data_IF_248638829420
#
_entry.id   IF_248638829420
#
_cell.length_a   1.000
_cell.length_b   1.000
_cell.length_c   1.000
_cell.angle_alpha   90.00
_cell.angle_beta   90.00
_cell.angle_gamma   90.00
#
_symmetry.space_group_name_H-M   'P 1'
#
loop_
_entity.id
_entity.type
_entity.pdbx_description
1 polymer ?
#
# COMPACT_ATOMS: atom_id res chain seq x y z
N UNK A 1 -35.66 22.78 -46.95
CA UNK A 1 -34.59 21.93 -46.61
C UNK A 1 -33.79 22.54 -45.94
N UNK A 2 -33.43 23.17 -44.90
CA UNK A 2 -33.30 21.80 -43.71
C UNK A 2 -33.47 22.64 -42.27
N UNK A 3 -33.69 21.33 -41.10
CA UNK A 3 -34.24 21.91 -40.38
C UNK A 3 -32.92 22.04 -39.36
N UNK A 4 -32.89 22.93 -37.98
CA UNK A 4 -32.05 23.08 -36.99
C UNK A 4 -32.04 21.62 -36.37
N UNK A 5 -31.45 20.64 -36.56
CA UNK A 5 -31.13 19.41 -35.16
C UNK A 5 -31.03 19.97 -34.03
N UNK A 6 -31.92 19.70 -33.09
CA UNK A 6 -32.11 19.22 -31.69
C UNK A 6 -31.11 18.32 -30.94
N UNK A 7 -29.92 18.51 -30.03
CA UNK A 7 -29.48 18.02 -29.59
C UNK A 7 -28.18 16.71 -29.92
N UNK A 8 -27.07 17.49 -29.53
CA UNK A 8 -25.98 16.57 -29.22
C UNK A 8 -24.94 16.77 -27.69
N UNK A 9 -26.21 16.60 -27.25
CA UNK A 9 -25.74 16.46 -25.68
C UNK A 9 -24.79 15.76 -25.18
N UNK A 10 -23.18 16.73 -25.87
CA UNK A 10 -21.72 15.56 -24.97
C UNK A 10 -22.33 15.67 -23.88
N UNK A 11 -22.11 14.01 -23.36
CA UNK A 11 -22.28 13.11 -22.31
C UNK A 11 -21.19 13.79 -21.67
N UNK A 12 -21.70 14.31 -20.08
CA UNK A 12 -21.06 14.36 -19.17
C UNK A 12 -19.88 13.43 -18.93
N UNK A 13 -18.88 14.24 -18.66
CA UNK A 13 -17.34 13.48 -18.31
C UNK A 13 -17.41 13.07 -16.77
N UNK A 14 -18.06 11.87 -16.98
CA UNK A 14 -18.04 11.24 -15.44
C UNK A 14 -16.81 11.28 -14.38
N UNK A 15 -16.30 12.08 -13.66
CA UNK A 15 -15.07 12.22 -12.98
C UNK A 15 -15.30 10.92 -12.21
N UNK A 16 -14.50 10.36 -12.65
CA UNK A 16 -13.69 8.94 -11.64
C UNK A 16 -13.19 9.27 -10.11
N UNK A 17 -14.61 9.35 -9.63
CA UNK A 17 -14.13 9.32 -8.21
C UNK A 17 -13.08 8.67 -7.78
N UNK A 18 -12.28 9.55 -7.34
CA UNK A 18 -11.05 9.22 -6.89
C UNK A 18 -11.29 8.83 -5.30
N UNK A 19 -10.45 7.39 -5.06
CA UNK A 19 -10.21 7.07 -4.09
C UNK A 19 -9.58 7.26 -2.84
N UNK A 20 -9.58 8.12 -1.84
CA UNK A 20 -8.75 8.48 -1.47
C UNK A 20 -8.88 8.23 0.34
N UNK A 21 -7.72 7.81 1.18
CA UNK A 21 -7.51 7.20 2.49
C UNK A 21 -7.36 8.60 3.21
N UNK A 22 -8.15 8.23 4.60
CA UNK A 22 -8.22 8.89 5.48
C UNK A 22 -7.25 8.86 6.44
N UNK A 23 -6.70 10.16 6.99
CA UNK A 23 -5.67 10.13 7.91
C UNK A 23 -5.85 9.14 9.56
N UNK A 24 -7.26 8.51 9.35
CA UNK A 24 -7.80 7.33 10.40
C UNK A 24 -7.34 5.90 10.07
N UNK A 25 -7.72 5.88 8.57
CA UNK A 25 -6.95 4.28 7.67
C UNK A 25 -5.06 4.32 7.96
N UNK A 26 -4.66 5.44 7.83
CA UNK A 26 -3.27 4.95 7.74
C UNK A 26 -2.39 5.23 9.12
N UNK A 27 -3.51 5.78 10.64
CA UNK A 27 -3.23 5.89 11.36
C UNK A 27 -3.27 4.01 11.71
N UNK A 28 -4.44 3.58 11.74
CA UNK A 28 -4.82 2.30 12.01
C UNK A 28 -3.39 1.07 11.26
N UNK A 29 -3.25 1.37 9.79
CA UNK A 29 -2.55 0.64 9.49
C UNK A 29 -0.73 0.94 10.18
N UNK A 30 -0.47 2.16 10.77
CA UNK A 30 1.03 2.47 11.16
C UNK A 30 0.11 1.70 12.72
N UNK A 31 -1.17 1.35 13.51
CA UNK A 31 -1.11 0.79 14.63
C UNK A 31 -0.87 -0.77 14.46
N UNK A 32 -1.40 -0.97 13.18
CA UNK A 32 -1.08 -2.52 13.28
C UNK A 32 0.01 -2.97 12.97
N UNK A 33 1.35 -2.54 12.49
CA UNK A 33 2.48 -2.69 12.19
C UNK A 33 3.26 -2.36 13.88
N UNK A 34 2.43 -1.18 14.29
CA UNK A 34 3.70 -0.75 15.52
C UNK A 34 3.77 -2.02 16.41
N UNK A 35 2.49 -2.05 16.54
CA UNK A 35 2.71 -3.35 17.52
C UNK A 35 2.45 -4.88 17.49
N UNK A 36 2.69 -5.34 16.26
CA UNK A 36 2.50 -6.80 15.56
C UNK A 36 3.78 -7.42 14.46
N UNK A 37 4.47 -6.11 14.25
CA UNK A 37 5.45 -6.70 13.11
C UNK A 37 6.14 -7.46 13.30
N UNK A 38 6.54 -8.31 14.74
CA UNK A 38 6.97 -9.34 15.00
C UNK A 38 5.89 -10.22 15.73
N UNK A 39 4.61 -10.28 15.75
CA UNK A 39 3.73 -11.30 16.21
C UNK A 39 3.54 -12.70 14.83
N UNK A 40 4.41 -12.35 13.65
CA UNK A 40 4.63 -13.99 13.03
C UNK A 40 5.77 -13.42 12.16
N UNK A 41 6.90 -14.23 12.78
CA UNK A 41 8.18 -14.11 12.16
C UNK A 41 8.53 -15.68 11.82
N UNK A 42 8.63 -15.82 10.61
CA UNK A 42 8.76 -16.86 9.70
C UNK A 42 9.93 -17.22 9.04
N UNK A 43 10.86 -18.12 8.48
CA UNK A 43 11.77 -18.28 7.60
C UNK A 43 11.52 -18.24 6.10
N UNK A 44 10.20 -17.90 5.68
CA UNK A 44 9.74 -17.94 4.70
C UNK A 44 9.91 -16.92 3.91
N UNK A 45 9.51 -15.73 4.93
CA UNK A 45 8.78 -14.85 4.80
C UNK A 45 9.24 -13.31 5.46
N UNK A 46 9.80 -13.79 6.44
CA UNK A 46 10.33 -13.04 7.85
C UNK A 46 9.17 -12.16 8.24
N UNK A 47 8.90 -10.39 8.10
CA UNK A 47 7.70 -9.92 8.71
C UNK A 47 6.75 -9.72 7.99
N UNK A 48 6.79 -10.47 6.37
CA UNK A 48 5.69 -10.42 5.18
C UNK A 48 4.60 -10.19 5.88
N UNK A 49 4.12 -11.45 6.50
CA UNK A 49 2.52 -11.75 7.01
C UNK A 49 2.38 -10.60 7.77
N UNK A 50 2.88 -9.71 8.38
CA UNK A 50 2.47 -8.70 9.49
C UNK A 50 2.66 -7.36 8.65
N UNK A 51 3.38 -7.16 7.58
CA UNK A 51 2.99 -6.56 6.64
C UNK A 51 2.18 -6.49 5.84
N UNK A 52 1.41 -7.94 5.49
CA UNK A 52 0.08 -8.19 5.18
C UNK A 52 -1.23 -7.63 5.97
N UNK A 53 -1.08 -7.69 6.97
CA UNK A 53 -1.91 -7.64 8.13
C UNK A 53 -1.81 -6.04 8.28
N UNK A 54 -0.83 -4.99 8.28
CA UNK A 54 -0.83 -3.92 8.14
C UNK A 54 -2.02 -3.12 7.11
N UNK A 55 -1.36 -3.73 5.84
CA UNK A 55 -2.15 -3.79 4.55
C UNK A 55 -3.54 -3.64 4.36
N UNK A 56 -3.77 -4.50 4.97
CA UNK A 56 -5.30 -5.68 5.24
C UNK A 56 -6.77 -4.47 5.15
N UNK A 57 -6.82 -3.56 5.98
CA UNK A 57 -7.49 -2.66 6.15
C UNK A 57 -7.43 -1.16 5.01
N UNK A 58 -6.27 -0.80 4.64
CA UNK A 58 -6.04 -0.06 3.14
C UNK A 58 -6.28 -0.59 2.17
N UNK A 59 -6.29 -1.73 1.73
CA UNK A 59 -6.75 -2.42 0.50
C UNK A 59 -8.08 -2.33 0.61
N UNK A 60 -8.62 -3.02 1.42
CA UNK A 60 -10.24 -3.32 1.63
C UNK A 60 -10.48 -2.02 1.51
N UNK A 61 -10.21 -0.86 1.69
CA UNK A 61 -11.23 0.21 1.50
C UNK A 61 -10.71 1.09 0.14
N UNK A 62 -9.32 0.32 -0.49
CA UNK A 62 -8.87 0.99 -1.87
C UNK A 62 -9.59 0.37 -2.88
N UNK A 63 -10.18 -1.18 -3.12
CA UNK A 63 -10.01 -1.95 -3.42
C UNK A 63 -11.94 -2.54 -3.21
N UNK A 64 -12.74 -3.06 -4.61
CA UNK A 64 -13.96 -3.47 -3.81
C UNK A 64 -14.80 -4.80 -4.40
N UNK A 65 -13.54 -5.27 -5.59
CA UNK A 65 -13.60 -6.69 -6.10
C UNK A 65 -12.91 -7.56 -5.35
N UNK A 66 -14.01 -8.72 -4.56
CA UNK A 66 -12.74 -9.93 -3.67
C UNK A 66 -11.75 -10.08 -4.37
N UNK A 67 -11.61 -10.45 -5.78
CA UNK A 67 -10.27 -11.01 -6.28
C UNK A 67 -9.45 -9.83 -6.61
N UNK A 68 -9.68 -8.48 -6.71
CA UNK A 68 -8.77 -7.41 -6.79
C UNK A 68 -8.30 -7.49 -5.20
N UNK A 69 -8.99 -7.18 -4.04
CA UNK A 69 -8.47 -7.59 -2.98
C UNK A 69 -7.90 -8.89 -2.69
N UNK A 70 -7.77 -9.92 -3.07
CA UNK A 70 -7.18 -11.46 -2.69
C UNK A 70 -5.84 -11.37 -3.48
N UNK A 71 -5.28 -10.55 -4.83
CA UNK A 71 -4.53 -10.24 -5.60
C UNK A 71 -3.33 -8.58 -4.70
N UNK A 72 -3.99 -8.23 -4.50
CA UNK A 72 -3.54 -6.81 -3.54
C UNK A 72 -2.92 -7.68 -2.12
N UNK A 73 -3.69 -8.62 -1.27
CA UNK A 73 -2.87 -8.95 0.13
C UNK A 73 -1.95 -10.53 -0.63
N UNK A 74 -1.75 -11.32 -1.75
CA UNK A 74 -0.66 -11.77 -2.12
C UNK A 74 0.46 -10.69 -2.25
N UNK A 75 0.45 -9.98 -2.86
CA UNK A 75 1.86 -8.91 -3.04
C UNK A 75 2.61 -8.32 -1.80
N UNK A 76 1.19 -8.18 -0.73
CA UNK A 76 1.95 -7.77 0.49
C UNK A 76 2.41 -8.71 1.51
N UNK A 77 2.02 -10.43 1.05
CA UNK A 77 2.26 -11.45 1.72
C UNK A 77 4.18 -12.11 1.45
N UNK A 78 4.81 -11.12 -0.06
CA UNK A 78 6.16 -11.34 -0.42
C UNK A 78 7.08 -11.47 1.04
N UNK A 79 8.34 -11.62 0.88
CA UNK A 79 9.54 -11.48 1.99
C UNK A 79 9.85 -9.95 2.02
N UNK A 80 9.71 -9.83 3.55
CA UNK A 80 9.84 -8.19 3.88
C UNK A 80 10.31 -8.43 5.61
N UNK A 81 11.59 -7.64 5.52
CA UNK A 81 12.57 -7.50 6.89
C UNK A 81 13.04 -6.05 7.01
N UNK A 82 13.04 -5.65 7.81
CA UNK A 82 13.70 -4.17 7.66
C UNK A 82 13.44 -4.28 9.93
N UNK A 83 14.15 -2.92 10.49
CA UNK A 83 13.60 -2.36 11.60
C UNK A 83 12.28 -2.07 11.87
N UNK A 84 11.57 -2.16 12.39
CA UNK A 84 10.26 -1.71 12.65
C UNK A 84 10.19 -0.36 12.34
N UNK A 85 10.73 0.51 13.76
CA UNK A 85 10.26 1.61 13.81
C UNK A 85 10.82 2.53 12.67
N UNK A 86 12.02 2.49 11.99
CA UNK A 86 12.76 2.92 11.08
C UNK A 86 12.26 2.73 9.60
N UNK A 87 11.71 1.28 9.42
CA UNK A 87 11.02 0.61 8.94
C UNK A 87 9.65 0.92 8.36
N UNK A 88 9.27 1.59 8.99
CA UNK A 88 7.72 2.11 9.07
C UNK A 88 7.50 2.80 7.95
N UNK A 89 8.44 3.81 7.49
CA UNK A 89 8.42 5.06 6.31
C UNK A 89 8.40 3.83 4.96
N UNK A 90 8.47 2.24 5.37
CA UNK A 90 8.07 1.60 3.89
C UNK A 90 6.69 1.35 3.52
N UNK A 91 6.13 1.14 5.02
CA UNK A 91 4.79 0.99 4.95
C UNK A 91 3.93 2.56 4.35
N UNK A 92 4.44 3.61 4.73
CA UNK A 92 3.62 4.66 4.20
C UNK A 92 3.74 5.06 2.55
N UNK A 93 5.06 4.71 2.37
CA UNK A 93 5.66 5.01 0.74
C UNK A 93 4.52 4.13 0.00
N UNK A 94 4.09 2.35 0.71
CA UNK A 94 3.51 1.44 -0.26
C UNK A 94 1.70 1.64 -0.03
N UNK A 95 1.21 2.79 0.84
CA UNK A 95 0.35 2.83 1.01
C UNK A 95 -0.38 3.80 -0.16
N UNK A 96 0.75 4.79 -0.28
CA UNK A 96 0.69 6.08 -0.98
C UNK A 96 0.65 5.24 -2.81
N UNK A 97 1.41 4.84 -2.57
CA UNK A 97 1.68 3.56 -4.19
C UNK A 97 0.15 2.36 -4.25
N UNK A 98 0.03 2.24 -3.67
CA UNK A 98 -1.38 1.33 -3.73
C UNK A 98 -2.66 2.63 -3.91
N UNK A 99 -2.50 3.76 -3.17
CA UNK A 99 -3.60 4.66 -3.46
C UNK A 99 -3.90 4.93 -4.69
N UNK A 100 -2.68 5.61 -5.40
CA UNK A 100 -2.66 6.09 -6.84
C UNK A 100 -2.56 4.80 -7.51
N UNK A 101 -2.64 3.27 -7.77
CA UNK A 101 -2.57 2.29 -8.79
C UNK A 101 -4.43 2.03 -8.51
N UNK A 102 -4.87 2.19 -7.31
CA UNK A 102 -6.51 2.18 -6.99
C UNK A 102 -6.95 3.66 -7.48
N UNK A 103 -6.42 4.30 -8.19
CA UNK A 103 -6.63 5.64 -8.95
C UNK A 103 -6.13 5.66 -10.37
N UNK A 104 -5.57 4.99 -10.55
CA UNK A 104 -5.75 4.37 -12.44
C UNK A 104 -4.29 4.41 -12.69
N UNK A 105 -3.19 4.85 -11.93
CA UNK A 105 -2.01 5.34 -11.84
C UNK A 105 -0.85 4.19 -12.48
N UNK A 106 -0.41 3.95 -13.63
CA UNK A 106 0.38 2.54 -13.94
C UNK A 106 1.07 1.97 -13.49
N UNK A 107 0.97 1.36 -12.00
CA UNK A 107 1.98 1.02 -11.15
C UNK A 107 1.62 -0.44 -10.99
N UNK A 108 3.38 -1.29 -11.19
CA UNK A 108 2.40 -2.73 -11.48
C UNK A 108 3.52 -3.39 -9.73
N UNK A 109 3.02 -4.37 -10.01
CA UNK A 109 3.39 -5.35 -8.17
C UNK A 109 5.15 -5.48 -8.26
N UNK A 110 5.78 -5.19 -9.85
CA UNK A 110 7.40 -5.30 -9.43
C UNK A 110 7.80 -3.86 -8.57
N UNK A 111 7.21 -2.43 -9.34
CA UNK A 111 7.43 -1.22 -8.76
C UNK A 111 7.15 -1.55 -7.03
N UNK A 112 5.66 -1.79 -6.64
CA UNK A 112 5.85 -2.08 -5.07
C UNK A 112 6.99 -2.84 -4.92
N UNK A 113 7.15 -3.84 -5.00
CA UNK A 113 8.20 -5.30 -4.66
C UNK A 113 9.30 -4.11 -4.74
N UNK A 114 9.99 -3.41 -5.76
CA UNK A 114 11.08 -2.92 -5.90
C UNK A 114 11.13 -1.98 -5.50
N UNK A 115 10.24 -1.13 -4.66
CA UNK A 115 10.18 -0.35 -3.53
C UNK A 115 10.75 -0.57 -2.26
N UNK A 116 9.91 -1.91 -1.90
CA UNK A 116 10.11 -2.33 -0.63
C UNK A 116 11.20 -2.77 -0.15
N UNK A 117 11.85 -3.76 -1.65
CA UNK A 117 13.22 -4.14 -1.49
C UNK A 117 14.48 -3.53 -1.39
N UNK A 118 14.29 -2.24 -2.52
CA UNK A 118 15.22 -1.46 -2.26
C UNK A 118 15.38 -0.25 -0.97
N UNK A 119 14.58 -0.58 -0.62
CA UNK A 119 14.90 0.53 0.98
C UNK A 119 14.60 -0.50 2.44
N UNK A 120 14.14 -2.02 2.04
CA UNK A 120 14.57 -2.96 3.49
C UNK A 120 16.02 -2.67 3.57
N UNK A 121 16.51 -2.77 3.00
CA UNK A 121 18.01 -2.73 3.40
C UNK A 121 18.88 -1.72 4.03
N UNK A 122 18.72 -0.35 3.31
CA UNK A 122 18.86 1.22 4.19
C UNK A 122 18.49 1.18 5.89
N UNK A 123 16.88 1.47 5.18
CA UNK A 123 16.43 1.16 6.71
C UNK A 123 16.61 0.59 7.55
N UNK A 124 16.87 -0.58 7.69
CA UNK A 124 17.25 -1.62 8.68
C UNK A 124 18.63 -1.66 9.07
N UNK A 125 19.68 -0.81 7.86
CA UNK A 125 21.04 -0.67 8.73
C UNK A 125 20.98 0.52 9.69
N UNK A 126 20.40 1.34 9.15
CA UNK A 126 20.50 2.74 9.81
C UNK A 126 19.40 2.53 11.70
N UNK A 127 18.12 1.91 10.80
CA UNK A 127 17.43 1.44 12.12
C UNK A 127 18.27 0.17 13.37
N UNK A 128 18.58 -0.39 12.97
CA UNK A 128 19.52 -1.21 14.30
C UNK A 128 20.70 -0.40 14.55
N UNK A 129 21.44 0.52 13.80
CA UNK A 129 22.25 1.17 14.20
C UNK A 129 21.92 2.07 15.56
N UNK A 130 20.56 2.71 15.62
CA UNK A 130 20.02 3.44 16.29
C UNK A 130 19.45 2.69 17.52
N UNK A 131 18.77 1.88 17.71
CA UNK A 131 17.75 1.16 18.09
C UNK A 131 18.59 -0.71 18.93
N UNK A 132 19.12 -0.56 18.48
CA UNK A 132 20.50 -1.63 19.14
C UNK A 132 21.51 -1.34 19.25
N UNK A 133 22.33 -0.22 18.32
CA UNK A 133 23.58 -0.03 19.00
C UNK A 133 23.42 1.35 19.83
N UNK A 134 22.44 1.87 20.37
CA UNK A 134 22.24 3.42 20.76
C UNK A 134 21.20 3.57 21.89
N UNK A 135 20.21 2.92 21.71
CA UNK A 135 18.69 2.97 22.10
C UNK A 135 18.36 1.49 22.73
#
# INVERSE_FOLDING_TARGET
>A
MGRPDPGSGQGATEGTRKVALSRSDVQRSFWLWTFFSHSNYNYERLQGTAFAQAMAPIIRKLYKDPEDIKAALKRHLVFFNTEPNVGGVIHGAVIAMEEQRANGAPIDDDDINGVKSGLMGPLAGIGDSISQGTI
#
